data_IF_062924839125
#
_entry.id   IF_062924839125
#
_cell.length_a   1.000
_cell.length_b   1.000
_cell.length_c   1.000
_cell.angle_alpha   90.00
_cell.angle_beta   90.00
_cell.angle_gamma   90.00
#
_symmetry.space_group_name_H-M   'P 1'
#
loop_
_entity.id
_entity.type
_entity.pdbx_description
1 polymer ?
#
# COMPACT_ATOMS: atom_id res chain seq x y z
N UNK A 1 74.29 4.68 -33.38
CA UNK A 1 73.57 3.77 -32.88
C UNK A 1 71.82 4.58 -32.32
N UNK A 2 71.05 4.62 -33.24
CA UNK A 2 69.80 4.87 -32.89
C UNK A 2 69.32 4.29 -31.82
N UNK A 3 68.21 4.66 -31.18
CA UNK A 3 67.76 4.01 -29.94
C UNK A 3 66.12 3.05 -29.97
N UNK A 4 66.59 1.71 -29.78
CA UNK A 4 65.49 1.06 -29.79
C UNK A 4 64.46 1.27 -28.93
N UNK A 5 63.29 1.62 -29.43
CA UNK A 5 62.33 1.76 -29.60
C UNK A 5 61.80 0.38 -28.48
N UNK A 6 61.89 0.20 -27.32
CA UNK A 6 61.20 -0.91 -26.72
C UNK A 6 59.69 -0.68 -26.64
N UNK A 7 58.89 -1.90 -27.27
CA UNK A 7 57.74 -2.00 -27.12
C UNK A 7 57.22 -2.27 -25.81
N UNK A 8 56.17 -1.31 -24.80
CA UNK A 8 55.79 -1.78 -23.93
C UNK A 8 54.85 -2.96 -23.54
N UNK A 9 55.17 -4.33 -22.76
CA UNK A 9 54.46 -5.61 -23.04
C UNK A 9 52.77 -5.12 -22.80
N UNK A 10 52.34 -5.72 -23.53
CA UNK A 10 50.18 -5.56 -23.57
C UNK A 10 49.90 -6.35 -22.30
N UNK A 11 49.44 -5.53 -21.27
CA UNK A 11 49.03 -6.17 -20.20
C UNK A 11 47.48 -7.50 -20.68
N UNK A 12 48.18 -8.90 -20.46
CA UNK A 12 46.82 -9.82 -20.44
C UNK A 12 45.61 -9.33 -19.43
N UNK A 13 45.13 -9.12 -19.87
CA UNK A 13 43.52 -8.90 -19.05
C UNK A 13 42.83 -10.06 -18.60
N UNK A 14 43.23 -10.60 -17.62
CA UNK A 14 43.14 -12.26 -16.56
C UNK A 14 41.26 -11.82 -17.05
N UNK A 15 41.04 -13.31 -17.37
CA UNK A 15 39.76 -13.65 -17.01
C UNK A 15 38.84 -13.09 -15.81
N UNK A 16 39.43 -13.81 -15.46
CA UNK A 16 38.66 -13.63 -13.87
C UNK A 16 38.73 -11.78 -14.26
N UNK A 17 39.45 -11.13 -13.91
CA UNK A 17 38.99 -9.36 -14.29
C UNK A 17 37.89 -9.00 -14.93
N UNK A 18 38.46 -10.00 -16.12
CA UNK A 18 36.68 -9.53 -17.37
C UNK A 18 35.60 -9.77 -16.98
N UNK A 19 34.81 -11.57 -15.94
CA UNK A 19 34.19 -11.81 -15.36
C UNK A 19 33.96 -10.28 -14.21
N UNK A 20 35.12 -10.38 -13.25
CA UNK A 20 34.37 -9.04 -12.16
C UNK A 20 33.57 -7.88 -12.78
N UNK A 21 34.45 -7.29 -13.90
CA UNK A 21 33.98 -6.32 -14.75
C UNK A 21 32.92 -6.48 -14.91
N UNK A 22 32.55 -7.37 -15.59
CA UNK A 22 30.78 -7.89 -16.48
C UNK A 22 29.86 -7.54 -14.80
N UNK A 23 30.15 -8.18 -14.24
CA UNK A 23 29.41 -8.52 -13.10
C UNK A 23 29.68 -7.24 -12.50
N UNK A 24 30.29 -6.33 -12.33
CA UNK A 24 30.34 -4.80 -11.58
C UNK A 24 29.00 -4.30 -12.27
N UNK A 25 29.37 -4.48 -13.81
CA UNK A 25 28.85 -3.40 -14.82
C UNK A 25 27.27 -4.02 -15.36
N UNK A 26 27.03 -5.28 -14.66
CA UNK A 26 25.46 -5.90 -14.54
C UNK A 26 24.90 -5.03 -12.88
N UNK A 27 25.87 -5.16 -11.91
CA UNK A 27 25.15 -4.59 -10.63
C UNK A 27 25.14 -3.24 -10.72
N UNK A 28 25.78 -2.23 -11.95
CA UNK A 28 25.75 -0.99 -11.96
C UNK A 28 24.42 -0.20 -12.42
N UNK A 29 24.03 -1.43 -13.53
CA UNK A 29 22.78 -1.24 -14.53
C UNK A 29 21.65 -1.71 -13.79
N UNK A 30 21.62 -2.92 -12.99
CA UNK A 30 20.29 -3.25 -12.03
C UNK A 30 20.51 -1.70 -11.10
N UNK A 31 20.95 -1.00 -10.09
CA UNK A 31 21.43 0.01 -9.79
C UNK A 31 20.22 1.08 -10.42
N UNK A 32 21.16 1.20 -11.56
CA UNK A 32 20.39 2.50 -12.27
C UNK A 32 18.96 2.03 -12.89
N UNK A 33 18.41 1.28 -13.14
CA UNK A 33 17.14 0.91 -13.69
C UNK A 33 16.33 0.84 -11.99
N UNK A 34 16.91 0.33 -10.68
CA UNK A 34 16.44 0.62 -9.86
C UNK A 34 16.08 2.09 -9.44
N UNK A 35 16.88 2.78 -9.16
CA UNK A 35 17.03 3.93 -9.44
C UNK A 35 15.66 5.42 -10.13
N UNK A 36 15.89 4.50 -11.12
CA UNK A 36 14.97 5.23 -12.30
C UNK A 36 13.62 4.96 -12.08
N UNK A 37 13.57 3.53 -11.42
CA UNK A 37 12.01 3.00 -11.27
C UNK A 37 11.75 3.54 -9.91
N UNK A 38 12.32 3.89 -9.11
CA UNK A 38 11.85 4.32 -7.81
C UNK A 38 11.79 5.87 -7.72
N UNK A 39 12.33 6.73 -8.67
CA UNK A 39 11.87 7.77 -9.05
C UNK A 39 10.78 7.60 -9.89
N UNK A 40 10.45 7.45 -10.89
CA UNK A 40 8.93 7.05 -11.23
C UNK A 40 7.78 6.76 -10.21
N UNK A 41 8.30 5.86 -9.81
CA UNK A 41 7.52 5.43 -8.50
C UNK A 41 6.74 6.51 -7.67
N UNK A 42 7.74 7.29 -7.12
CA UNK A 42 8.04 8.32 -6.13
C UNK A 42 7.13 9.86 -6.84
N UNK A 43 6.92 9.67 -8.22
CA UNK A 43 6.34 10.84 -8.72
C UNK A 43 4.72 10.57 -9.22
N UNK A 44 4.72 9.15 -9.43
CA UNK A 44 3.00 8.65 -9.56
C UNK A 44 2.43 8.86 -8.02
N UNK A 45 3.09 8.14 -7.06
CA UNK A 45 2.35 8.53 -5.81
C UNK A 45 2.27 9.58 -4.96
N UNK A 46 3.50 10.74 -5.72
CA UNK A 46 2.73 12.55 -5.48
C UNK A 46 1.53 12.69 -6.10
N UNK A 47 1.49 12.12 -7.03
CA UNK A 47 0.47 12.58 -8.16
C UNK A 47 -0.86 12.13 -7.73
N UNK A 48 -1.05 10.68 -7.42
CA UNK A 48 -1.88 10.09 -7.01
C UNK A 48 -2.67 10.49 -5.46
N UNK A 49 -1.76 10.66 -4.43
CA UNK A 49 -2.08 11.30 -2.99
C UNK A 49 -2.10 12.79 -3.50
N UNK A 50 -1.90 13.46 -4.31
CA UNK A 50 -2.43 14.82 -3.84
C UNK A 50 -3.92 15.21 -4.42
N UNK A 51 -4.02 14.16 -5.02
CA UNK A 51 -5.59 14.16 -5.91
C UNK A 51 -6.83 13.65 -5.02
N UNK A 52 -6.01 12.76 -3.97
CA UNK A 52 -6.89 11.95 -3.56
C UNK A 52 -7.19 11.90 -1.74
N UNK A 53 -6.34 12.93 -1.68
CA UNK A 53 -5.91 14.01 0.18
C UNK A 53 -7.06 15.07 0.01
N UNK A 54 -7.36 15.64 -0.77
CA UNK A 54 -8.49 17.07 -1.25
C UNK A 54 -9.96 16.29 -1.14
N UNK A 55 -9.74 14.83 -1.16
CA UNK A 55 -11.21 14.60 -1.63
C UNK A 55 -11.43 13.36 -0.34
N UNK A 56 -10.68 13.32 0.70
CA UNK A 56 -10.71 13.00 2.00
C UNK A 56 -11.52 13.40 3.03
N UNK A 57 -12.96 13.46 3.33
CA UNK A 57 -14.18 14.35 3.40
C UNK A 57 -14.30 13.34 4.84
N UNK A 58 -13.95 13.01 6.07
CA UNK A 58 -13.87 12.09 7.11
C UNK A 58 -15.59 12.53 7.60
N UNK A 59 -15.44 13.96 7.85
CA UNK A 59 -17.13 14.48 8.24
C UNK A 59 -18.16 14.00 7.53
N UNK A 60 -18.07 14.11 6.20
CA UNK A 60 -19.20 13.40 5.02
C UNK A 60 -19.71 12.13 5.92
N UNK A 61 -18.82 10.97 5.77
CA UNK A 61 -18.64 9.57 6.69
C UNK A 61 -20.03 9.86 7.73
N UNK A 62 -19.94 10.72 8.56
CA UNK A 62 -20.67 11.20 9.89
C UNK A 62 -22.15 11.91 9.48
N UNK A 63 -22.37 12.20 8.13
CA UNK A 63 -23.26 12.41 7.32
C UNK A 63 -24.27 11.35 6.91
N UNK A 64 -23.27 10.33 6.61
CA UNK A 64 -23.97 8.71 5.79
C UNK A 64 -25.07 8.19 7.02
N UNK A 65 -25.56 9.14 7.96
CA UNK A 65 -26.71 7.68 8.61
C UNK A 65 -28.23 7.31 8.28
N UNK A 66 -28.45 6.77 8.61
CA UNK A 66 -29.93 6.73 8.40
C UNK A 66 -31.17 7.95 8.73
N UNK A 67 -31.37 8.18 7.85
CA UNK A 67 -32.47 9.04 8.20
C UNK A 67 -34.14 8.96 8.71
N UNK A 68 -34.28 9.50 9.69
CA UNK A 68 -35.67 9.05 10.56
C UNK A 68 -36.55 10.46 10.34
N UNK A 69 -38.01 9.88 9.70
CA UNK A 69 -39.01 10.63 10.01
C UNK A 69 -39.50 10.70 10.94
N UNK A 70 -40.15 12.39 11.39
CA UNK A 70 -40.67 12.32 12.90
C UNK A 70 -42.72 12.58 12.15
N UNK A 71 -43.12 12.10 12.96
CA UNK A 71 -44.51 12.92 13.20
C UNK A 71 -44.61 13.98 13.78
N UNK A 72 -45.46 14.78 13.57
CA UNK A 72 -46.18 15.95 13.77
C UNK A 72 -45.66 16.32 15.50
N UNK A 73 -45.93 14.89 16.01
CA UNK A 73 -45.64 14.86 17.63
C UNK A 73 -44.70 14.47 18.11
N UNK A 74 -43.39 14.24 16.94
CA UNK A 74 -42.25 14.04 17.53
C UNK A 74 -41.55 12.73 17.60
N UNK A 75 -43.13 11.90 16.87
CA UNK A 75 -42.90 10.41 16.75
C UNK A 75 -41.83 9.88 16.13
N UNK A 76 -41.23 8.69 15.89
CA UNK A 76 -40.86 8.30 14.72
C UNK A 76 -41.71 7.69 14.11
N UNK A 77 -42.21 7.92 13.12
CA UNK A 77 -42.49 7.38 11.63
C UNK A 77 -41.94 6.29 10.80
N UNK A 78 -41.17 6.91 10.32
CA UNK A 78 -40.18 6.02 9.57
C UNK A 78 -39.07 6.00 9.41
N UNK A 79 -38.16 5.03 9.05
CA UNK A 79 -36.75 5.31 8.77
C UNK A 79 -36.21 4.49 7.52
N UNK A 80 -36.21 5.86 6.75
CA UNK A 80 -35.41 5.35 5.55
C UNK A 80 -33.64 5.27 5.66
N UNK A 81 -34.04 3.88 5.36
CA UNK A 81 -32.17 3.68 5.00
C UNK A 81 -32.28 2.51 4.07
N UNK A 82 -31.02 2.70 2.86
CA UNK A 82 -30.93 2.04 1.73
C UNK A 82 -31.30 0.18 1.79
N UNK A 83 -29.92 0.48 2.21
CA UNK A 83 -29.27 -0.92 2.84
C UNK A 83 -28.88 -1.42 3.84
N UNK A 84 -28.25 -0.19 5.04
CA UNK A 84 -27.57 -0.12 5.83
C UNK A 84 -28.17 0.47 6.94
N UNK A 85 -28.02 0.05 8.03
CA UNK A 85 -28.65 1.15 8.99
C UNK A 85 -27.47 1.34 10.06
N UNK A 86 -27.34 2.87 9.99
CA UNK A 86 -25.72 3.09 10.05
C UNK A 86 -26.85 4.54 11.45
N UNK A 87 -26.04 4.51 12.59
CA UNK A 87 -25.83 5.10 13.76
C UNK A 87 -24.40 5.37 13.63
N UNK A 88 -23.84 7.04 13.97
CA UNK A 88 -22.87 7.21 14.33
C UNK A 88 -22.47 7.03 15.87
N UNK A 89 -21.62 6.60 16.25
CA UNK A 89 -21.39 6.52 17.72
C UNK A 89 -19.56 6.85 17.90
N UNK A 90 -18.94 7.63 18.77
CA UNK A 90 -17.80 8.30 19.03
C UNK A 90 -17.37 7.02 19.83
N UNK A 91 -15.75 6.90 19.41
CA UNK A 91 -15.18 5.90 19.90
C UNK A 91 -15.49 5.06 21.45
N UNK A 92 -15.07 7.04 21.90
CA UNK A 92 -15.28 6.75 23.81
C UNK A 92 -16.60 6.48 24.15
N UNK A 93 -17.68 6.58 23.64
CA UNK A 93 -19.14 5.79 23.91
C UNK A 93 -18.78 3.75 23.18
N UNK A 94 -18.03 3.54 22.82
CA UNK A 94 -17.89 2.20 22.38
C UNK A 94 -17.35 1.12 23.74
N UNK A 95 -17.74 0.40 23.69
CA UNK A 95 -16.77 -0.47 24.78
C UNK A 95 -16.08 -0.59 24.48
N UNK A 96 -14.66 -1.08 25.39
CA UNK A 96 -13.22 -1.29 25.01
C UNK A 96 -13.14 -2.66 24.29
N UNK A 97 -13.94 -3.70 24.93
CA UNK A 97 -13.86 -5.18 24.27
C UNK A 97 -14.44 -5.13 23.10
N UNK A 98 -15.33 -4.03 22.44
CA UNK A 98 -15.91 -4.53 21.11
C UNK A 98 -14.65 -3.82 20.28
N UNK A 99 -14.24 -2.61 20.65
CA UNK A 99 -12.92 -1.79 20.07
C UNK A 99 -11.83 -3.31 20.18
N UNK A 100 -11.51 -3.87 20.84
CA UNK A 100 -10.33 -5.21 20.98
C UNK A 100 -10.80 -5.96 20.11
N UNK A 101 -12.32 -6.78 19.78
CA UNK A 101 -13.03 -7.92 19.24
C UNK A 101 -12.61 -7.23 17.53
N UNK A 102 -12.81 -5.56 17.57
CA UNK A 102 -12.57 -5.59 15.47
C UNK A 102 -11.17 -5.80 15.59
N UNK A 103 -10.24 -5.49 15.95
CA UNK A 103 -8.66 -5.08 16.32
C UNK A 103 -8.09 -6.60 15.97
N UNK A 104 -8.74 -7.26 16.79
CA UNK A 104 -8.22 -8.94 17.25
C UNK A 104 -8.50 -10.02 15.27
N UNK A 105 -9.87 -9.42 14.88
CA UNK A 105 -10.18 -10.08 13.76
C UNK A 105 -9.98 -9.56 12.67
N UNK A 106 -9.77 -8.04 12.50
CA UNK A 106 -9.32 -7.66 10.78
C UNK A 106 -7.99 -6.92 11.24
N UNK A 107 -7.72 -6.88 12.36
CA UNK A 107 -5.60 -6.05 12.35
C UNK A 107 -5.16 -5.99 13.79
N UNK A 108 -4.71 -7.41 13.75
CA UNK A 108 -3.89 -8.10 15.36
C UNK A 108 -3.41 -6.60 15.67
N UNK A 109 -2.09 -6.11 14.52
CA UNK A 109 -0.96 -5.26 14.65
C UNK A 109 -1.57 -3.63 14.52
N UNK A 110 -2.64 -3.63 15.01
CA UNK A 110 -3.07 -2.44 14.46
C UNK A 110 -2.36 -1.06 15.17
N UNK A 111 -1.87 -1.74 16.57
CA UNK A 111 -1.67 -1.19 17.30
C UNK A 111 -0.12 -0.83 17.54
N UNK A 112 0.80 -1.18 16.85
CA UNK A 112 1.84 -1.41 16.38
C UNK A 112 2.36 -1.61 15.12
N UNK A 113 1.81 -1.66 14.20
CA UNK A 113 2.44 -1.22 12.75
C UNK A 113 1.66 0.03 12.36
N UNK A 114 2.66 0.70 11.63
CA UNK A 114 2.79 2.17 11.01
C UNK A 114 1.50 1.75 10.13
N UNK A 115 0.28 1.60 9.77
CA UNK A 115 -0.91 1.76 9.26
C UNK A 115 -0.40 0.63 7.90
N UNK A 116 0.43 -0.33 7.65
CA UNK A 116 0.77 -1.25 6.55
C UNK A 116 1.47 -2.20 7.37
N UNK A 117 1.09 -2.90 7.07
CA UNK A 117 1.50 -4.08 7.25
C UNK A 117 2.60 -5.27 5.73
N UNK A 118 3.86 -4.55 6.05
CA UNK A 118 4.59 -4.78 5.26
C UNK A 118 4.94 -6.40 4.81
N UNK A 119 5.10 -7.29 5.76
CA UNK A 119 5.12 -8.52 5.42
C UNK A 119 3.97 -9.07 4.61
N UNK A 120 2.81 -8.47 4.96
CA UNK A 120 1.38 -9.13 4.58
C UNK A 120 1.55 -8.31 2.61
N UNK A 121 1.91 -7.50 2.79
CA UNK A 121 1.68 -6.61 1.18
C UNK A 121 3.08 -7.47 0.45
N UNK A 122 4.51 -7.24 1.02
CA UNK A 122 5.21 -8.01 0.10
C UNK A 122 4.73 -9.77 -0.33
N UNK A 123 4.57 -10.38 0.46
CA UNK A 123 4.06 -11.82 0.84
C UNK A 123 2.50 -11.64 -0.24
N UNK A 124 2.15 -11.06 -0.41
CA UNK A 124 0.77 -10.62 -1.56
C UNK A 124 1.32 -10.05 -2.71
N UNK A 125 2.53 -9.35 -2.56
CA UNK A 125 3.16 -9.11 -4.24
C UNK A 125 3.93 -10.55 -4.35
N UNK A 126 4.97 -10.73 -4.11
CA UNK A 126 5.86 -12.02 -4.26
C UNK A 126 4.56 -13.28 -4.59
N UNK A 127 3.53 -13.59 -3.86
CA UNK A 127 2.45 -14.44 -5.07
C UNK A 127 1.69 -13.92 -6.13
N UNK A 128 1.05 -12.47 -6.46
CA UNK A 128 0.83 -12.39 -7.17
C UNK A 128 1.41 -12.21 -8.66
N UNK A 129 3.20 -12.23 -8.47
CA UNK A 129 4.43 -12.10 -9.04
C UNK A 129 4.35 -13.53 -9.97
N UNK A 130 4.34 -14.17 -8.51
CA UNK A 130 4.62 -16.27 -9.32
C UNK A 130 3.77 -16.75 -9.29
N UNK A 131 2.54 -16.37 -9.19
CA UNK A 131 1.05 -17.20 -9.34
C UNK A 131 1.15 -18.31 -8.28
N UNK A 132 2.28 -18.37 -7.59
CA UNK A 132 1.99 -19.08 -6.49
C UNK A 132 2.32 -18.65 -4.68
N UNK A 133 1.42 -19.29 -3.87
CA UNK A 133 1.04 -19.36 -2.82
C UNK A 133 2.40 -19.45 -2.06
N UNK A 134 3.55 -18.56 -1.96
CA UNK A 134 5.09 -19.19 -1.55
C UNK A 134 4.72 -18.34 0.41
N UNK A 135 4.32 -17.17 0.19
CA UNK A 135 4.38 -16.47 1.92
C UNK A 135 3.06 -15.97 2.14
N UNK A 136 2.76 -16.53 3.38
CA UNK A 136 1.40 -15.85 4.45
C UNK A 136 0.19 -16.66 3.48
N UNK A 137 -0.38 -16.68 4.70
CA UNK A 137 -1.67 -17.07 5.17
C UNK A 137 -2.63 -15.48 4.31
N UNK A 138 -3.44 -15.98 3.69
CA UNK A 138 -4.74 -15.65 2.98
C UNK A 138 -5.98 -14.96 4.05
N UNK A 139 -5.15 -14.40 5.46
CA UNK A 139 -6.39 -13.52 6.10
C UNK A 139 -5.75 -12.45 6.40
N UNK A 140 -6.44 -11.51 5.56
CA UNK A 140 -6.16 -10.08 6.37
C UNK A 140 -4.47 -9.61 6.01
N UNK A 141 -4.27 -9.56 4.84
CA UNK A 141 -3.07 -8.24 4.46
C UNK A 141 -3.41 -6.68 4.67
N UNK A 142 -5.01 -6.65 4.94
CA UNK A 142 -4.84 -5.14 5.11
C UNK A 142 -5.41 -4.66 6.31
N UNK A 143 -4.64 -3.79 6.62
CA UNK A 143 -5.07 -3.08 7.50
C UNK A 143 -5.98 -2.34 7.81
N UNK A 144 -6.47 -1.65 8.77
CA UNK A 144 -7.74 -1.08 9.76
C UNK A 144 -7.81 -0.16 8.07
N UNK A 145 -6.87 0.85 8.54
CA UNK A 145 -6.47 1.88 7.72
C UNK A 145 -6.77 2.09 5.75
N UNK A 146 -6.00 0.80 5.90
CA UNK A 146 -6.04 0.77 4.70
C UNK A 146 -8.11 0.30 3.95
N UNK A 147 -8.54 -0.77 5.10
CA UNK A 147 -9.92 -0.62 4.38
C UNK A 147 -10.73 0.43 4.60
N UNK A 148 -10.08 1.38 5.61
CA UNK A 148 -11.11 2.92 6.29
C UNK A 148 -10.44 2.97 4.38
N UNK A 149 -9.67 3.95 3.98
CA UNK A 149 -9.39 4.42 2.70
C UNK A 149 -9.85 3.62 1.75
N UNK A 150 -10.05 2.69 1.39
CA UNK A 150 -10.97 2.15 0.47
C UNK A 150 -12.31 2.03 0.84
N UNK A 151 -13.17 2.27 1.49
CA UNK A 151 -14.34 3.13 1.76
C UNK A 151 -14.57 4.38 1.85
N UNK A 152 -13.39 4.87 2.02
CA UNK A 152 -13.82 6.32 1.82
C UNK A 152 -13.77 6.91 0.41
N UNK A 153 -12.52 5.93 -0.47
CA UNK A 153 -12.70 6.40 -1.62
C UNK A 153 -13.56 5.73 -2.68
N UNK A 154 -14.21 4.83 -2.21
CA UNK A 154 -15.30 4.05 -3.03
C UNK A 154 -14.78 3.00 -3.95
N UNK A 155 -13.32 3.09 -4.16
CA UNK A 155 -12.58 2.46 -4.94
C UNK A 155 -12.65 0.65 -4.96
N UNK A 156 -13.40 -0.07 -5.36
CA UNK A 156 -14.00 -1.30 -4.81
C UNK A 156 -13.46 -2.02 -6.76
N UNK A 157 -12.24 -1.47 -7.42
CA UNK A 157 -11.84 -2.15 -8.50
C UNK A 157 -10.55 -2.91 -8.14
N UNK A 158 -10.76 -4.03 -8.51
CA UNK A 158 -9.83 -5.55 -8.19
C UNK A 158 -8.44 -5.24 -8.87
N UNK A 159 -8.17 -4.38 -9.28
CA UNK A 159 -7.01 -3.84 -9.98
C UNK A 159 -5.68 -3.69 -9.09
N UNK A 160 -4.50 -4.35 -9.58
CA UNK A 160 -3.35 -3.91 -8.24
C UNK A 160 -2.83 -3.02 -8.33
N UNK A 161 -3.23 -1.87 -9.22
CA UNK A 161 -2.50 -0.85 -8.71
C UNK A 161 -3.32 0.06 -7.46
N UNK A 162 -4.86 -0.42 -7.26
CA UNK A 162 -5.39 -0.29 -6.07
C UNK A 162 -4.36 -0.55 -4.86
N UNK A 163 -4.20 -1.54 -4.84
CA UNK A 163 -3.35 -2.06 -3.92
C UNK A 163 -2.20 -0.69 -3.53
N UNK A 164 -1.66 -0.19 -4.53
CA UNK A 164 -0.50 0.76 -4.32
C UNK A 164 -0.92 2.05 -3.77
N UNK A 165 -2.28 2.31 -4.09
CA UNK A 165 -3.09 3.67 -3.39
C UNK A 165 -3.59 3.44 -2.45
N UNK A 166 -4.32 2.00 -1.68
CA UNK A 166 -4.29 2.05 -0.50
C UNK A 166 -2.86 2.28 0.58
N UNK A 167 -1.99 2.11 -0.06
CA UNK A 167 -0.18 1.40 1.29
C UNK A 167 0.15 3.48 0.92
N UNK A 168 -0.38 3.96 0.05
CA UNK A 168 0.91 5.85 0.22
C UNK A 168 -0.90 6.46 0.17
#
# INVERSE_FOLDING_TARGET
PAPKNKKKPKKRRSIIGMIFSFIGCMLCLCIMAASVGGVLLSMYIVQVTADDAETLDLDNQKNRQTSIVYDINGNEYASLSRNENRIWRELSAMPENLQNAVIAIEDKNFRTEPGINLKGTIGAALNAFTGNRIWGTNRGASTLEQQLIKNLTGDNEQDNMRKVREIF
#
